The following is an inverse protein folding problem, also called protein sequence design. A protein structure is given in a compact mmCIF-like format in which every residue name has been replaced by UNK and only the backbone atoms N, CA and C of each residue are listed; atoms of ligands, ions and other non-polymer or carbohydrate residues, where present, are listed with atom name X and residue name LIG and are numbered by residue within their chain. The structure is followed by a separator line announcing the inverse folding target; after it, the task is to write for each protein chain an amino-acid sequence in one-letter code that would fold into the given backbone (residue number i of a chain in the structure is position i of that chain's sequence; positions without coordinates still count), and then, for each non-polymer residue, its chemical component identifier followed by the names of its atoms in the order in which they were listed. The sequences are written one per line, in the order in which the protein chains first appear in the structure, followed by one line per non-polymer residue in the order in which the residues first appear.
data_IF_053142114101
#
_entry.id   IF_053142114101
#
_cell.length_a   1.000
_cell.length_b   1.000
_cell.length_c   1.000
_cell.angle_alpha   90.00
_cell.angle_beta   90.00
_cell.angle_gamma   90.00
#
_symmetry.space_group_name_H-M   'P 1'
#
loop_
_entity.id
_entity.type
_entity.pdbx_description
1 polymer ?
#
# COMPACT_ATOMS: atom_id res chain seq x y z
N UNK A 1 29.83 -3.71 46.81
CA UNK A 1 30.23 -2.17 46.30
C UNK A 1 30.96 -2.41 44.63
N UNK A 2 30.68 -1.06 44.07
CA UNK A 2 31.27 -1.07 43.23
C UNK A 2 31.86 -1.55 41.81
N UNK A 3 32.58 -0.52 40.62
CA UNK A 3 31.74 -1.24 39.72
C UNK A 3 32.52 -2.36 38.39
N UNK A 4 32.16 -2.56 37.36
CA UNK A 4 32.92 -2.27 36.06
C UNK A 4 32.10 -2.51 35.14
N UNK A 5 33.13 -1.31 33.80
CA UNK A 5 32.74 -0.85 32.93
C UNK A 5 32.91 -1.18 31.40
N UNK A 6 32.07 -0.95 30.58
CA UNK A 6 32.28 -0.56 28.99
C UNK A 6 32.57 -1.60 28.64
N UNK A 7 31.71 -2.11 27.37
CA UNK A 7 31.82 -1.62 25.55
C UNK A 7 30.35 -1.31 24.93
N UNK A 8 30.49 0.06 24.52
CA UNK A 8 29.69 0.28 23.09
C UNK A 8 30.65 -0.66 21.85
N UNK A 9 29.68 -0.93 21.20
CA UNK A 9 30.64 -1.68 20.00
C UNK A 9 29.59 -1.09 18.83
N UNK A 10 30.77 -0.38 18.24
CA UNK A 10 29.96 0.54 16.23
C UNK A 10 30.76 -0.25 15.09
N UNK A 11 29.96 -0.33 14.55
CA UNK A 11 30.58 -0.74 12.80
C UNK A 11 29.83 -1.55 12.06
N UNK A 12 29.04 -1.71 11.25
CA UNK A 12 30.17 -1.18 9.60
C UNK A 12 28.36 -0.45 8.84
N UNK A 13 29.48 0.71 8.39
CA UNK A 13 28.76 1.19 6.94
C UNK A 13 29.79 0.59 5.94
N UNK A 14 29.32 0.70 4.56
CA UNK A 14 29.26 0.46 3.13
C UNK A 14 28.95 -1.07 2.66
N UNK A 15 28.19 -1.34 1.37
CA UNK A 15 28.74 -0.65 0.40
C UNK A 15 27.35 -0.62 -0.39
N UNK A 16 26.88 0.26 -1.81
CA UNK A 16 26.18 0.15 -2.54
C UNK A 16 26.20 1.97 -3.26
N UNK A 17 26.68 1.62 -4.75
CA UNK A 17 27.23 2.90 -5.39
C UNK A 17 26.62 3.67 -5.99
N UNK A 18 26.85 5.14 -5.83
CA UNK A 18 26.82 5.92 -6.33
C UNK A 18 26.77 6.05 -7.90
N UNK A 19 25.35 6.61 -8.60
CA UNK A 19 25.49 6.61 -9.97
C UNK A 19 25.83 8.18 -10.40
N UNK A 20 27.55 8.57 -10.49
CA UNK A 20 27.55 9.65 -11.29
C UNK A 20 26.77 10.26 -12.42
N UNK A 21 25.79 11.10 -12.92
CA UNK A 21 25.27 11.82 -13.26
C UNK A 21 25.94 13.06 -13.73
N UNK A 22 26.74 12.73 -15.30
CA UNK A 22 27.04 13.69 -16.03
C UNK A 22 26.30 14.39 -16.84
N UNK A 23 26.82 16.20 -16.62
CA UNK A 23 25.73 16.60 -17.40
C UNK A 23 26.85 17.44 -18.34
N UNK A 24 25.89 17.56 -20.18
CA UNK A 24 26.58 18.22 -20.33
C UNK A 24 26.54 20.26 -20.78
N UNK A 25 27.43 21.35 -21.43
CA UNK A 25 26.98 22.34 -20.60
C UNK A 25 26.27 22.81 -22.15
N UNK A 26 25.06 23.74 -21.16
CA UNK A 26 24.34 24.44 -21.97
C UNK A 26 24.71 25.42 -22.48
N UNK A 27 24.64 26.12 -23.95
CA UNK A 27 24.91 27.44 -24.36
C UNK A 27 24.20 28.78 -23.57
N UNK A 28 23.66 29.48 -23.13
CA UNK A 28 23.08 30.34 -22.68
C UNK A 28 22.24 30.87 -24.42
N UNK A 29 21.02 30.65 -24.39
CA UNK A 29 19.80 31.56 -25.22
C UNK A 29 18.93 32.19 -24.00
N UNK A 30 18.38 33.48 -24.38
CA UNK A 30 17.83 34.41 -23.61
C UNK A 30 16.16 34.65 -24.05
N UNK A 31 15.72 34.10 -23.48
CA UNK A 31 13.76 34.15 -23.60
C UNK A 31 13.27 35.58 -22.68
N UNK A 32 12.55 35.74 -22.86
CA UNK A 32 11.69 36.70 -21.86
C UNK A 32 11.45 36.37 -20.22
N UNK A 33 11.28 37.26 -19.41
CA UNK A 33 10.62 36.27 -18.75
C UNK A 33 9.19 36.44 -18.36
N UNK A 34 8.85 35.36 -17.64
CA UNK A 34 7.40 34.80 -17.32
C UNK A 34 7.32 35.80 -15.82
N UNK A 35 5.96 36.31 -15.44
CA UNK A 35 6.28 36.99 -14.58
C UNK A 35 6.06 35.90 -13.20
N UNK A 36 7.35 36.31 -12.49
CA UNK A 36 7.14 34.95 -11.17
C UNK A 36 5.68 35.85 -10.48
N UNK A 37 6.04 34.88 -9.71
CA UNK A 37 4.30 34.81 -8.75
C UNK A 37 5.27 35.46 -7.81
N UNK A 38 3.76 36.41 -6.87
CA UNK A 38 4.58 36.70 -5.75
C UNK A 38 4.87 35.92 -4.37
N UNK A 39 5.69 36.14 -4.09
CA UNK A 39 6.72 35.51 -2.83
C UNK A 39 5.86 34.90 -1.62
N UNK A 40 4.99 36.09 -0.90
CA UNK A 40 4.14 35.40 -0.45
C UNK A 40 2.67 34.47 -0.67
N UNK A 41 2.43 34.36 -2.23
CA UNK A 41 1.62 33.27 -2.34
C UNK A 41 2.15 32.09 -2.71
N UNK A 42 3.68 32.02 -3.11
CA UNK A 42 4.37 31.24 -2.70
C UNK A 42 5.22 30.30 -1.71
N UNK A 43 5.20 31.01 -0.65
CA UNK A 43 5.08 30.75 0.89
C UNK A 43 3.85 29.83 1.38
N UNK A 44 2.54 30.45 0.91
CA UNK A 44 1.83 30.07 1.59
C UNK A 44 0.81 28.72 0.82
N UNK A 45 1.85 28.05 -0.52
CA UNK A 45 1.66 27.03 -1.61
C UNK A 45 2.04 26.19 -0.55
N UNK A 46 3.53 26.35 -0.34
CA UNK A 46 4.52 25.59 -0.10
C UNK A 46 4.43 25.11 1.49
N UNK A 47 3.15 26.02 2.24
CA UNK A 47 3.41 25.86 3.47
C UNK A 47 1.62 24.54 3.63
N UNK A 48 1.09 24.92 3.20
CA UNK A 48 -0.16 23.99 2.88
C UNK A 48 0.23 22.54 1.72
N UNK A 49 1.07 22.68 1.18
CA UNK A 49 1.72 21.54 0.69
C UNK A 49 2.10 20.30 1.88
N UNK A 50 3.48 21.47 2.82
CA UNK A 50 4.05 20.48 3.93
C UNK A 50 3.10 20.08 4.79
N UNK A 51 1.98 20.99 4.97
CA UNK A 51 0.90 19.88 6.16
C UNK A 51 -0.19 18.88 5.23
N UNK A 52 -0.32 19.25 4.25
CA UNK A 52 -1.26 17.89 3.05
C UNK A 52 -0.07 16.73 3.66
N UNK A 53 1.22 16.66 2.90
CA UNK A 53 1.83 15.43 3.80
C UNK A 53 2.11 15.62 4.94
N UNK A 54 2.26 15.99 5.84
CA UNK A 54 1.91 15.59 7.09
C UNK A 54 0.76 15.12 7.34
N UNK A 55 -0.65 15.59 7.00
CA UNK A 55 -1.56 14.62 7.32
C UNK A 55 -1.48 13.26 6.99
N UNK A 56 -1.25 13.38 5.24
CA UNK A 56 -1.09 11.78 4.52
C UNK A 56 -0.25 10.94 5.12
N UNK A 57 0.82 11.25 5.81
CA UNK A 57 2.05 10.01 6.62
C UNK A 57 0.90 10.09 8.14
N UNK A 58 0.28 10.94 8.81
CA UNK A 58 -0.59 10.87 10.00
C UNK A 58 -1.22 9.77 9.69
N UNK A 59 -2.44 9.68 8.86
CA UNK A 59 -2.81 9.27 8.09
C UNK A 59 -3.01 7.65 8.16
N UNK A 60 -1.96 7.76 7.18
CA UNK A 60 -1.21 6.17 6.87
C UNK A 60 -1.12 5.30 7.92
N UNK A 61 -0.08 5.95 9.17
CA UNK A 61 0.52 6.06 10.73
C UNK A 61 -0.84 5.33 11.18
N UNK A 62 -2.12 5.83 11.11
CA UNK A 62 -2.85 5.79 11.82
C UNK A 62 -4.07 4.55 11.17
N UNK A 63 -3.76 4.40 9.70
CA UNK A 63 -4.46 3.35 8.78
C UNK A 63 -3.57 1.86 9.47
N UNK A 64 -2.32 2.25 9.60
CA UNK A 64 -1.24 0.93 9.68
C UNK A 64 -1.32 0.28 11.01
N UNK A 65 -1.56 1.19 12.04
CA UNK A 65 -1.84 1.10 13.40
C UNK A 65 -3.08 0.63 13.81
N UNK A 66 -4.18 0.60 12.85
CA UNK A 66 -5.66 0.36 13.18
C UNK A 66 -5.81 -1.06 12.66
N UNK A 67 -5.10 -1.09 11.63
CA UNK A 67 -5.08 -2.61 11.20
C UNK A 67 -4.09 -4.09 12.30
N UNK A 68 -3.10 -3.37 12.43
CA UNK A 68 -2.34 -4.31 13.28
C UNK A 68 -3.23 -4.34 14.81
N UNK A 69 -3.83 -3.57 14.91
CA UNK A 69 -4.58 -3.76 16.39
C UNK A 69 -6.00 -4.63 15.93
N UNK A 70 -6.36 -4.61 15.12
CA UNK A 70 -7.45 -5.86 14.09
C UNK A 70 -6.40 -6.90 13.88
N UNK A 71 -5.24 -6.87 13.31
CA UNK A 71 -4.63 -7.97 13.31
C UNK A 71 -4.41 -9.13 14.42
N UNK A 72 -4.16 -8.18 15.77
CA UNK A 72 -3.78 -8.83 17.05
C UNK A 72 -5.68 -9.10 17.71
N UNK A 73 -6.38 -8.63 17.55
CA UNK A 73 -8.37 -9.48 17.53
C UNK A 73 -8.49 -10.37 16.81
N UNK A 74 -7.84 -10.52 15.75
CA UNK A 74 -8.12 -12.06 14.83
C UNK A 74 -7.18 -13.05 15.04
N UNK A 75 -5.70 -12.57 15.60
CA UNK A 75 -4.91 -13.83 16.22
C UNK A 75 -5.72 -14.15 17.51
N UNK A 76 -6.59 -13.64 18.07
CA UNK A 76 -6.89 -13.98 19.65
C UNK A 76 -5.76 -13.52 20.47
N UNK A 77 -5.35 -12.67 20.24
CA UNK A 77 -4.33 -11.98 21.57
C UNK A 77 -4.77 -11.35 22.43
N UNK A 78 -6.52 -10.51 22.20
CA UNK A 78 -7.35 -9.68 23.20
C UNK A 78 -8.16 -10.60 23.91
N UNK A 79 -8.54 -11.63 23.44
CA UNK A 79 -9.09 -12.53 24.19
C UNK A 79 -10.87 -12.75 23.70
N UNK A 80 -10.67 -11.92 22.31
CA UNK A 80 -12.11 -11.50 21.72
C UNK A 80 -12.09 -12.65 21.11
N UNK A 81 -13.24 -12.91 20.14
CA UNK A 81 -13.93 -14.09 19.31
C UNK A 81 -13.28 -13.61 17.72
N UNK A 82 -12.47 -14.07 17.15
CA UNK A 82 -11.34 -13.79 16.31
C UNK A 82 -12.56 -13.77 15.19
N UNK A 83 -13.64 -14.50 14.95
CA UNK A 83 -14.74 -15.12 13.90
C UNK A 83 -15.87 -13.41 14.31
N UNK A 84 -15.45 -13.19 15.17
CA UNK A 84 -16.19 -11.60 15.26
C UNK A 84 -15.48 -10.37 14.04
N UNK A 85 -14.43 -10.64 13.77
CA UNK A 85 -13.72 -9.74 12.81
C UNK A 85 -13.34 -10.42 11.80
N UNK A 86 -14.02 -9.30 10.35
CA UNK A 86 -14.02 -9.82 9.31
C UNK A 86 -13.78 -8.93 8.30
N UNK A 87 -13.81 -9.01 6.75
CA UNK A 87 -13.30 -8.11 5.66
C UNK A 87 -14.17 -6.95 5.83
N UNK A 88 -15.54 -6.54 6.53
CA UNK A 88 -16.47 -5.78 6.81
C UNK A 88 -15.33 -4.44 7.76
N UNK A 89 -15.00 -5.26 8.67
CA UNK A 89 -14.72 -4.11 9.67
C UNK A 89 -12.84 -3.76 9.18
N UNK A 90 -12.37 -4.13 8.51
CA UNK A 90 -11.83 -3.72 7.71
C UNK A 90 -11.44 -2.73 6.93
N UNK A 91 -12.71 -3.05 6.12
CA UNK A 91 -13.07 -1.95 5.21
C UNK A 91 -14.02 -0.77 5.60
N UNK A 92 -14.71 -1.13 6.45
CA UNK A 92 -15.15 0.14 7.25
C UNK A 92 -14.38 0.88 8.06
N UNK A 93 -12.83 0.62 8.98
CA UNK A 93 -12.24 0.95 9.70
C UNK A 93 -11.94 2.08 8.73
N UNK A 94 -11.18 1.67 7.07
CA UNK A 94 -10.29 2.83 5.98
C UNK A 94 -11.19 3.61 5.64
N UNK A 95 -12.67 3.32 5.52
CA UNK A 95 -13.69 4.04 4.72
C UNK A 95 -14.00 5.47 5.84
N UNK A 96 -13.75 5.41 7.02
CA UNK A 96 -13.79 6.17 7.92
C UNK A 96 -12.64 7.72 7.57
N UNK A 97 -11.39 7.14 6.67
CA UNK A 97 -11.12 8.17 6.40
C UNK A 97 -11.31 9.38 4.99
N UNK A 98 -12.48 9.01 4.45
CA UNK A 98 -13.22 9.64 3.23
C UNK A 98 -12.57 10.95 3.43
N UNK A 99 -12.84 11.28 4.61
CA UNK A 99 -12.82 12.97 4.57
C UNK A 99 -11.57 13.72 4.16
N UNK A 100 -10.27 13.02 4.68
CA UNK A 100 -9.41 13.15 4.90
C UNK A 100 -9.01 13.56 3.14
N UNK A 101 -9.07 11.99 2.85
CA UNK A 101 -9.17 11.76 1.52
C UNK A 101 -9.78 13.08 0.36
N UNK A 102 -10.82 13.69 0.65
CA UNK A 102 -11.32 14.88 0.13
C UNK A 102 -10.55 15.79 0.33
N UNK A 103 -10.34 16.07 1.49
CA UNK A 103 -9.54 17.73 2.30
C UNK A 103 -7.94 17.63 1.51
N UNK A 104 -7.12 16.19 1.03
CA UNK A 104 -6.23 16.04 0.05
C UNK A 104 -6.45 16.71 -0.96
N UNK A 105 -7.25 16.47 -1.60
CA UNK A 105 -7.42 16.29 -3.36
C UNK A 105 -7.78 17.44 -3.55
N UNK A 106 -7.88 18.68 -2.69
CA UNK A 106 -8.04 19.99 -2.88
C UNK A 106 -6.42 20.68 -2.72
N UNK A 107 -5.65 19.90 -2.29
CA UNK A 107 -4.31 20.88 -2.36
C UNK A 107 -3.57 19.94 -2.84
N UNK A 108 -3.56 18.58 -3.13
CA UNK A 108 -2.44 17.55 -3.71
C UNK A 108 -3.57 16.67 -3.84
N UNK A 109 -3.83 16.43 -5.63
CA UNK A 109 -4.32 15.35 -5.95
C UNK A 109 -3.60 13.82 -5.71
N UNK A 110 -2.53 14.11 -5.63
CA UNK A 110 -1.42 12.37 -5.75
C UNK A 110 -1.37 11.99 -4.66
N UNK A 111 -1.82 12.49 -3.13
CA UNK A 111 -1.15 12.29 -2.12
C UNK A 111 -3.18 11.43 -1.69
N UNK A 112 -3.71 12.45 -2.73
CA UNK A 112 -5.29 11.70 -2.31
C UNK A 112 -5.53 10.79 -2.27
N UNK A 113 -4.83 10.21 -3.58
CA UNK A 113 -4.39 9.07 -4.59
C UNK A 113 -4.14 7.86 -3.95
N UNK A 114 -3.07 8.16 -4.11
CA UNK A 114 -2.15 7.64 -2.76
C UNK A 114 -2.68 7.00 -1.59
N UNK A 115 -3.45 7.78 -0.78
CA UNK A 115 -3.95 7.56 0.37
C UNK A 115 -5.38 6.70 -0.40
N UNK A 116 -5.76 6.52 -0.87
CA UNK A 116 -7.30 5.71 -1.09
C UNK A 116 -6.38 4.34 -1.54
N UNK A 117 -5.52 3.87 -2.69
CA UNK A 117 -4.85 2.83 -2.79
C UNK A 117 -4.36 2.30 -1.69
N UNK A 118 -4.00 3.03 -0.98
CA UNK A 118 -3.31 2.63 0.70
C UNK A 118 -4.12 1.99 1.56
N UNK A 119 -5.40 2.60 1.16
CA UNK A 119 -6.78 2.14 1.75
C UNK A 119 -7.46 1.03 1.30
N UNK A 120 -7.84 1.13 -0.11
CA UNK A 120 -7.60 -0.72 -0.82
C UNK A 120 -6.69 -1.33 -0.24
N UNK A 121 -5.54 -1.54 -0.02
CA UNK A 121 -4.57 -2.61 0.38
C UNK A 121 -5.29 -2.93 2.11
N UNK A 122 -5.44 -2.28 2.63
CA UNK A 122 -5.89 -2.10 3.97
C UNK A 122 -7.29 -2.75 4.55
N UNK A 123 -8.20 -2.47 3.11
CA UNK A 123 -9.19 -2.75 3.56
C UNK A 123 -10.27 -3.97 3.70
N UNK A 124 -8.82 -5.44 3.89
CA UNK A 124 -9.55 -6.80 4.22
C UNK A 124 -8.91 -7.30 5.11
N UNK A 125 -9.35 -8.25 5.46
CA UNK A 125 -8.56 -9.56 6.49
C UNK A 125 -7.71 -10.19 5.71
N UNK A 126 -6.84 -11.01 6.06
CA UNK A 126 -5.98 -11.96 5.11
C UNK A 126 -7.04 -13.20 5.69
N UNK A 127 -7.04 -13.95 4.32
CA UNK A 127 -8.26 -14.36 3.77
C UNK A 127 -7.76 -16.29 3.84
N UNK A 128 -6.56 -16.65 3.65
CA UNK A 128 -5.83 -17.79 3.66
C UNK A 128 -5.78 -18.26 4.91
N UNK A 129 -5.39 -17.52 6.03
CA UNK A 129 -5.85 -17.68 7.20
C UNK A 129 -6.80 -18.69 7.59
N UNK A 130 -8.11 -17.74 7.44
CA UNK A 130 -9.64 -18.37 7.85
C UNK A 130 -10.80 -17.71 7.02
N UNK A 131 -11.13 -19.03 6.21
CA UNK A 131 -12.53 -19.00 4.82
C UNK A 131 -13.31 -18.15 5.88
N UNK A 132 -13.72 -18.30 7.31
CA UNK A 132 -14.78 -17.77 7.88
C UNK A 132 -14.61 -16.51 7.90
N UNK A 133 -13.56 -15.50 7.49
CA UNK A 133 -13.43 -14.34 8.05
C UNK A 133 -13.99 -13.37 6.61
N UNK A 134 -14.81 -13.80 5.75
CA UNK A 134 -15.00 -12.80 4.92
C UNK A 134 -16.37 -11.85 4.55
N UNK A 135 -16.79 -11.85 5.97
CA UNK A 135 -18.06 -11.16 6.41
C UNK A 135 -19.60 -11.86 6.26
N UNK A 136 -20.21 -11.19 7.13
CA UNK A 136 -21.22 -12.11 7.12
C UNK A 136 -22.77 -12.08 6.13
N UNK A 137 -22.01 -10.71 5.28
CA UNK A 137 -23.63 -9.86 4.31
C UNK A 137 -22.37 -9.74 3.24
N UNK A 138 -22.59 -10.28 2.48
CA UNK A 138 -21.75 -10.04 1.11
C UNK A 138 -21.92 -8.60 0.06
N UNK A 139 -23.17 -8.24 0.68
CA UNK A 139 -23.47 -6.56 0.48
C UNK A 139 -23.04 -5.65 1.04
N UNK A 140 -22.83 -5.80 2.35
CA UNK A 140 -22.20 -4.77 3.10
C UNK A 140 -20.93 -4.79 2.74
N UNK A 141 -19.98 -5.53 2.67
CA UNK A 141 -18.67 -5.58 2.12
C UNK A 141 -18.13 -4.58 0.58
N UNK A 142 -19.26 -5.27 -0.25
CA UNK A 142 -19.50 -4.23 -1.15
C UNK A 142 -19.82 -3.03 -1.77
N UNK A 143 -20.75 -2.22 -0.29
CA UNK A 143 -20.75 -0.93 -0.47
C UNK A 143 -19.82 -0.20 0.16
N UNK A 144 -18.58 -1.22 1.18
CA UNK A 144 -17.43 -0.20 1.30
C UNK A 144 -16.31 -0.22 0.42
N UNK A 145 -16.39 -1.33 -0.33
CA UNK A 145 -15.56 -1.41 -1.64
C UNK A 145 -16.20 -0.01 -2.77
N UNK A 146 -17.59 -0.27 -3.00
CA UNK A 146 -18.18 0.70 -3.92
C UNK A 146 -17.61 2.09 -3.12
N UNK A 147 -17.74 2.55 -1.58
CA UNK A 147 -17.39 4.08 -1.54
C UNK A 147 -16.38 4.53 -1.88
N UNK A 148 -15.12 3.33 -1.69
CA UNK A 148 -13.48 3.61 -2.27
C UNK A 148 -13.72 3.95 -3.50
N UNK A 149 -14.18 3.14 -4.30
CA UNK A 149 -14.07 3.11 -5.93
C UNK A 149 -14.23 4.48 -6.35
N UNK A 150 -15.27 5.20 -5.71
CA UNK A 150 -15.98 6.53 -5.74
C UNK A 150 -15.52 7.45 -5.04
N UNK A 151 -14.56 6.85 -5.03
CA UNK A 151 -13.84 8.37 -3.94
C UNK A 151 -12.44 8.40 -5.16
N UNK A 152 -11.62 7.31 -5.87
CA UNK A 152 -10.62 6.81 -6.72
C UNK A 152 -11.06 7.45 -7.77
N UNK A 153 -11.94 7.01 -8.32
CA UNK A 153 -12.56 7.43 -9.42
C UNK A 153 -12.45 8.95 -9.91
N UNK A 154 -12.99 9.78 -9.52
CA UNK A 154 -12.56 11.55 -9.58
C UNK A 154 -11.14 11.75 -9.64
N UNK A 155 -10.46 10.95 -8.91
CA UNK A 155 -9.01 11.57 -8.38
C UNK A 155 -8.11 10.56 -10.00
N UNK A 156 -8.22 9.91 -10.50
CA UNK A 156 -8.12 9.10 -11.83
C UNK A 156 -8.00 10.25 -12.63
N UNK A 157 -9.23 10.48 -12.75
CA UNK A 157 -9.88 11.74 -14.14
C UNK A 157 -9.41 12.90 -14.22
N UNK A 158 -8.93 13.55 -12.75
CA UNK A 158 -8.05 14.70 -12.55
C UNK A 158 -6.74 14.88 -12.32
N UNK A 159 -6.38 13.41 -12.56
CA UNK A 159 -5.05 13.29 -12.06
C UNK A 159 -3.98 13.45 -13.97
N UNK A 160 -3.14 13.99 -14.27
CA UNK A 160 -2.10 14.25 -15.21
C UNK A 160 -1.64 12.82 -16.09
N UNK A 161 -1.69 12.47 -17.09
CA UNK A 161 -1.98 10.99 -17.27
C UNK A 161 -0.31 11.28 -17.60
N UNK A 162 0.48 10.01 -17.11
CA UNK A 162 1.79 9.82 -17.37
C UNK A 162 2.29 9.96 -18.68
N UNK A 163 3.52 10.57 -18.75
CA UNK A 163 4.30 10.41 -20.12
C UNK A 163 4.16 9.45 -21.25
N UNK A 164 4.89 8.44 -20.27
CA UNK A 164 5.03 7.06 -21.21
C UNK A 164 4.53 5.68 -19.59
N UNK A 165 4.35 4.59 -20.72
CA UNK A 165 3.60 3.71 -19.66
C UNK A 165 5.08 2.95 -19.51
N UNK A 166 5.26 2.26 -17.67
CA UNK A 166 6.23 1.94 -17.72
C UNK A 166 6.10 0.10 -17.63
N UNK A 167 6.91 -0.47 -18.91
CA UNK A 167 6.46 -1.58 -18.97
C UNK A 167 7.24 -3.05 -18.48
N UNK A 168 8.59 -2.49 -17.32
CA UNK A 168 9.55 -2.61 -16.81
C UNK A 168 8.89 -2.36 -15.34
N UNK A 169 7.73 -3.16 -14.48
CA UNK A 169 7.41 -2.65 -13.51
C UNK A 169 8.52 -3.62 -12.74
N UNK A 170 9.38 -3.01 -11.64
CA UNK A 170 10.04 -3.72 -10.44
C UNK A 170 9.29 -4.57 -9.95
N UNK A 171 9.93 -5.63 -9.51
CA UNK A 171 9.67 -6.73 -8.38
C UNK A 171 8.97 -6.15 -7.18
N UNK A 172 7.71 -5.80 -6.91
CA UNK A 172 6.57 -6.07 -5.78
C UNK A 172 6.81 -7.44 -5.06
N UNK A 173 7.30 -7.53 -3.77
CA UNK A 173 7.20 -8.98 -3.64
C UNK A 173 5.94 -9.37 -3.51
N UNK A 174 5.60 -10.45 -4.19
CA UNK A 174 4.28 -11.32 -4.39
C UNK A 174 3.36 -11.33 -3.44
N UNK A 175 1.99 -11.87 -3.15
CA UNK A 175 1.25 -12.19 -1.97
C UNK A 175 1.86 -13.08 -1.33
N UNK A 176 2.15 -13.33 -0.13
CA UNK A 176 2.16 -14.51 0.91
C UNK A 176 1.58 -15.48 0.43
N UNK A 177 2.22 -16.99 0.42
CA UNK A 177 1.40 -18.32 0.37
C UNK A 177 2.04 -19.23 0.90
N UNK A 178 1.59 -19.80 1.25
CA UNK A 178 1.98 -21.43 2.15
C UNK A 178 3.05 -21.78 1.80
N UNK A 179 3.00 -22.24 0.64
CA UNK A 179 3.79 -22.77 -0.21
C UNK A 179 5.65 -22.38 -0.19
N UNK A 180 5.72 -21.57 0.64
CA UNK A 180 7.25 -20.87 0.75
C UNK A 180 7.60 -21.06 2.36
N UNK A 181 6.80 -21.75 2.88
CA UNK A 181 7.51 -22.42 4.24
C UNK A 181 8.01 -23.87 4.07
N UNK A 182 7.62 -24.28 3.31
CA UNK A 182 8.08 -25.64 3.14
C UNK A 182 9.65 -25.54 2.85
N UNK A 183 10.58 -25.36 3.73
CA UNK A 183 11.99 -25.82 3.59
C UNK A 183 11.96 -27.22 2.75
N UNK A 184 12.49 -27.22 1.38
CA UNK A 184 12.75 -28.11 0.65
C UNK A 184 14.40 -28.93 0.70
N UNK A 185 14.94 -28.21 1.96
CA UNK A 185 16.52 -28.22 1.66
C UNK A 185 16.57 -28.75 3.47
N UNK A 186 15.88 -29.27 3.85
CA UNK A 186 16.14 -29.86 5.37
C UNK A 186 16.35 -31.25 5.26
N UNK A 187 17.28 -32.46 5.10
CA UNK A 187 17.57 -33.41 5.49
C UNK A 187 17.40 -33.50 6.69
N UNK A 188 16.69 -33.53 7.69
CA UNK A 188 16.52 -33.61 9.50
C UNK A 188 16.51 -34.94 9.78
N UNK A 189 17.52 -35.91 9.67
CA UNK A 189 17.34 -37.13 10.55
C UNK A 189 16.67 -36.92 11.71
N UNK A 190 15.37 -36.18 11.87
CA UNK A 190 14.27 -36.31 12.89
C UNK A 190 13.38 -37.16 13.13
N UNK A 191 13.41 -38.16 14.28
CA UNK A 191 12.19 -38.93 14.41
C UNK A 191 10.83 -38.93 14.01
N UNK A 192 10.09 -39.91 13.21
CA UNK A 192 8.90 -39.32 12.49
C UNK A 192 7.42 -39.11 13.61
N UNK A 193 8.07 -39.43 14.50
CA UNK A 193 6.47 -39.34 16.03
C UNK A 193 6.54 -37.93 16.74
N UNK A 194 7.73 -37.48 16.53
CA UNK A 194 7.18 -35.74 17.34
C UNK A 194 6.72 -35.29 16.30
N UNK A 195 5.22 -35.45 16.23
CA UNK A 195 4.01 -34.29 15.62
C UNK A 195 4.21 -32.82 16.17
N UNK A 196 5.14 -32.09 15.86
CA UNK A 196 5.34 -30.97 16.53
C UNK A 196 3.68 -30.30 15.89
N UNK A 197 3.06 -29.62 16.96
CA UNK A 197 1.64 -29.18 16.72
C UNK A 197 1.85 -27.77 15.63
N UNK A 198 1.69 -27.41 14.59
CA UNK A 198 2.19 -26.07 14.00
C UNK A 198 1.82 -24.76 14.73
N UNK A 199 2.76 -24.05 14.92
CA UNK A 199 2.69 -23.18 15.90
C UNK A 199 1.70 -22.12 15.20
N UNK A 200 0.42 -21.86 15.17
CA UNK A 200 -1.05 -21.09 14.07
C UNK A 200 -0.38 -19.90 14.60
N UNK A 201 -0.11 -19.28 15.90
CA UNK A 201 -0.06 -18.04 16.18
C UNK A 201 1.07 -17.51 15.48
N UNK A 202 2.52 -17.97 15.38
CA UNK A 202 3.56 -17.50 14.66
C UNK A 202 3.40 -17.71 13.38
N UNK A 203 3.24 -18.78 12.38
CA UNK A 203 2.76 -18.18 11.31
C UNK A 203 1.65 -17.20 11.04
N UNK A 204 0.65 -16.98 11.58
CA UNK A 204 -0.26 -15.69 11.68
C UNK A 204 0.56 -14.61 11.52
N UNK A 205 1.56 -14.58 12.51
CA UNK A 205 2.26 -13.22 12.41
C UNK A 205 3.13 -13.48 11.53
N UNK A 206 3.64 -13.95 11.11
CA UNK A 206 4.99 -14.07 10.12
C UNK A 206 4.17 -13.97 8.84
N UNK A 207 2.83 -14.03 8.83
CA UNK A 207 2.36 -13.95 7.52
C UNK A 207 1.87 -12.10 7.84
N UNK A 208 0.91 -12.14 7.91
CA UNK A 208 0.77 -10.42 8.43
C UNK A 208 1.89 -9.33 8.67
N UNK A 209 2.86 -9.56 9.01
CA UNK A 209 4.49 -9.29 9.04
C UNK A 209 4.60 -9.02 7.89
N UNK A 210 4.32 -10.14 6.72
CA UNK A 210 4.86 -10.29 5.29
C UNK A 210 3.93 -9.10 4.36
N UNK A 211 2.64 -9.43 4.77
CA UNK A 211 1.78 -8.48 3.98
C UNK A 211 1.66 -7.11 4.70
N UNK A 212 2.10 -6.91 5.15
CA UNK A 212 2.23 -5.63 6.06
C UNK A 212 3.07 -4.99 5.36
N UNK A 213 4.72 -5.33 5.08
CA UNK A 213 6.04 -5.46 4.73
C UNK A 213 5.98 -4.98 2.89
N UNK A 214 4.24 -5.82 2.26
CA UNK A 214 4.48 -5.71 1.05
C UNK A 214 3.92 -4.61 0.53
N UNK A 215 2.39 -4.25 1.27
CA UNK A 215 1.61 -2.96 1.09
C UNK A 215 2.57 -1.93 1.49
N UNK A 216 3.55 -1.25 2.38
CA UNK A 216 4.75 -1.08 2.31
C UNK A 216 5.13 -0.83 1.12
N UNK A 217 5.75 -1.90 0.64
CA UNK A 217 6.55 -1.93 -0.74
C UNK A 217 5.45 -1.25 -1.90
N UNK A 218 4.69 -1.68 -2.17
CA UNK A 218 3.70 -1.33 -2.83
C UNK A 218 3.20 0.46 -2.74
N UNK A 219 2.95 0.81 -1.62
CA UNK A 219 3.23 2.29 -1.07
C UNK A 219 4.15 3.19 -1.64
N UNK A 220 5.61 3.02 -1.28
CA UNK A 220 6.53 2.95 -1.57
C UNK A 220 6.76 3.20 -3.71
N UNK A 221 6.44 2.36 -4.09
CA UNK A 221 6.24 2.49 -5.30
C UNK A 221 5.67 3.14 -6.51
N UNK A 222 4.61 3.27 -5.57
CA UNK A 222 3.22 4.40 -6.28
C UNK A 222 3.68 5.81 -5.66
N UNK A 223 4.73 6.00 -5.01
CA UNK A 223 5.28 7.58 -4.58
C UNK A 223 6.56 7.37 -5.54
N UNK A 224 7.21 6.46 -6.06
CA UNK A 224 8.37 6.99 -6.69
C UNK A 224 8.30 6.46 -8.55
N UNK A 225 7.49 6.16 -8.87
CA UNK A 225 7.04 5.52 -9.94
C UNK A 225 6.15 6.79 -10.81
N UNK A 226 6.46 7.54 -11.81
CA UNK A 226 5.67 8.07 -13.18
C UNK A 226 4.15 7.20 -13.56
N UNK A 227 4.53 5.90 -13.89
CA UNK A 227 3.74 5.55 -14.50
C UNK A 227 2.64 5.20 -13.34
N UNK A 228 1.91 6.00 -12.76
CA UNK A 228 1.20 5.44 -11.71
C UNK A 228 -0.10 4.57 -11.88
N UNK A 229 -0.61 4.88 -13.54
CA UNK A 229 -1.46 4.02 -13.94
C UNK A 229 -1.53 2.35 -14.23
N UNK A 230 -0.41 2.10 -14.54
CA UNK A 230 -0.17 0.39 -14.37
C UNK A 230 0.36 -0.28 -12.70
N UNK A 231 0.88 0.57 -12.10
CA UNK A 231 1.06 0.13 -10.80
C UNK A 231 0.10 -0.11 -10.43
N UNK A 232 -1.02 1.76 -10.27
CA UNK A 232 -2.55 1.15 -9.48
C UNK A 232 -3.34 0.28 -10.02
N UNK A 233 -3.12 -0.21 -11.38
CA UNK A 233 -4.04 -1.32 -12.06
C UNK A 233 -3.62 -2.99 -11.81
N UNK A 234 -2.53 -2.84 -11.89
CA UNK A 234 -1.99 -3.93 -10.82
C UNK A 234 -2.23 -4.26 -9.62
N UNK A 235 -1.73 -3.27 -8.95
CA UNK A 235 -2.29 -3.76 -7.37
C UNK A 235 -3.57 -3.85 -7.24
N UNK A 236 -4.63 -3.09 -7.91
CA UNK A 236 -6.32 -3.30 -7.91
C UNK A 236 -6.63 -5.02 -8.40
N UNK A 237 -5.90 -5.14 -9.35
CA UNK A 237 -6.37 -6.35 -9.98
C UNK A 237 -5.69 -7.40 -9.22
N UNK A 238 -4.47 -7.87 -8.27
CA UNK A 238 -4.49 -8.54 -7.55
C UNK A 238 -4.79 -8.46 -6.43
N UNK A 239 -5.39 -7.12 -5.75
CA UNK A 239 -6.13 -8.13 -4.88
C UNK A 239 -7.78 -8.06 -5.21
N UNK A 240 -8.39 -8.24 -6.37
CA UNK A 240 -9.43 -8.13 -6.73
C UNK A 240 -9.60 -9.83 -7.13
N UNK A 241 -8.48 -9.79 -7.70
CA UNK A 241 -8.21 -11.45 -8.31
C UNK A 241 -8.33 -12.63 -7.22
N UNK A 242 -7.30 -12.19 -5.57
CA UNK A 242 -7.36 -12.16 -4.58
C UNK A 242 -8.56 -12.62 -4.28
N UNK A 243 -9.38 -11.32 -3.25
CA UNK A 243 -10.98 -11.59 -3.19
C UNK A 243 -11.71 -12.62 -3.82
N UNK A 244 -11.84 -12.68 -5.32
CA UNK A 244 -12.67 -13.29 -5.94
C UNK A 244 -12.17 -14.86 -5.69
N UNK A 245 -11.14 -15.35 -5.43
CA UNK A 245 -11.31 -16.30 -5.31
C UNK A 245 -11.36 -16.96 -4.11
N UNK A 246 -12.34 -16.10 -2.78
CA UNK A 246 -12.84 -16.38 -2.14
C UNK A 246 -14.49 -15.90 -1.99
N UNK A 247 -14.88 -15.93 -2.99
CA UNK A 247 -16.11 -15.02 -3.51
C UNK A 247 -16.56 -13.98 -3.22
N UNK A 248 -15.99 -13.27 -2.46
CA UNK A 248 -15.50 -11.67 -2.18
C UNK A 248 -15.72 -10.33 -3.63
N UNK A 249 -16.63 -10.20 -4.13
CA UNK A 249 -16.78 -9.69 -5.15
C UNK A 249 -16.87 -8.09 -5.15
N UNK A 250 -16.77 -7.18 -6.44
CA UNK A 250 -17.17 -5.66 -6.23
C UNK A 250 -15.70 -4.70 -5.96
N UNK A 251 -14.77 -5.03 -6.07
CA UNK A 251 -13.53 -4.53 -5.80
C UNK A 251 -13.16 -3.73 -6.19
N UNK A 252 -13.64 -2.52 -6.42
CA UNK A 252 -13.14 -1.16 -7.58
C UNK A 252 -13.31 -1.59 -8.86
N UNK A 253 -14.38 -2.01 -9.37
CA UNK A 253 -14.84 -2.70 -10.44
C UNK A 253 -14.29 -0.90 -12.06
N UNK A 254 -14.89 0.24 -11.51
CA UNK A 254 -14.82 1.15 -11.87
C UNK A 254 -13.84 1.36 -12.12
N UNK A 255 -12.85 1.86 -11.25
CA UNK A 255 -11.56 2.54 -11.37
C UNK A 255 -10.82 1.51 -12.09
N UNK A 256 -10.72 0.22 -11.73
CA UNK A 256 -10.51 -0.63 -12.64
C UNK A 256 -10.13 -0.82 -14.07
N UNK A 257 -11.81 -0.24 -14.38
CA UNK A 257 -12.11 -0.30 -16.12
C UNK A 257 -11.23 0.93 -16.42
N UNK A 258 -11.72 2.81 -15.55
CA UNK A 258 -11.05 3.31 -16.11
C UNK A 258 -9.45 3.47 -16.23
N UNK A 259 -8.71 2.92 -15.13
CA UNK A 259 -7.31 2.81 -15.38
C UNK A 259 -6.86 1.52 -16.88
N UNK A 260 -7.71 0.70 -17.10
CA UNK A 260 -7.79 -0.21 -18.15
C UNK A 260 -7.74 0.71 -19.44
N UNK A 261 -8.84 1.62 -19.86
CA UNK A 261 -9.29 2.77 -20.93
C UNK A 261 -8.17 3.39 -20.77
N UNK A 262 -7.89 4.32 -20.23
CA UNK A 262 -6.35 5.24 -20.02
C UNK A 262 -5.07 4.30 -20.53
N UNK A 263 -5.27 3.09 -20.11
CA UNK A 263 -3.71 2.31 -20.54
C UNK A 263 -3.91 2.05 -21.95
N UNK A 264 -4.70 1.41 -22.22
CA UNK A 264 -5.46 1.49 -24.11
C UNK A 264 -5.10 2.72 -24.76
N UNK A 265 -6.13 3.96 -24.31
CA UNK A 265 -5.18 4.49 -25.49
C UNK A 265 -4.22 5.04 -25.14
N UNK A 266 -3.11 5.22 -24.23
CA UNK A 266 -1.82 5.47 -24.43
C UNK A 266 -1.26 4.40 -25.14
N UNK A 267 -1.08 3.43 -25.09
CA UNK A 267 -0.97 2.58 -26.10
C UNK A 267 -1.43 2.41 -27.38
N UNK A 268 -2.66 3.41 -27.86
CA UNK A 268 -2.75 3.44 -29.32
C UNK A 268 -2.19 4.67 -29.65
N UNK A 269 -1.88 5.48 -28.84
CA UNK A 269 -1.52 6.76 -29.71
C UNK A 269 -2.25 8.00 -29.94
N UNK A 270 -3.67 7.67 -30.01
CA UNK A 270 -4.86 8.48 -29.83
C UNK A 270 -5.02 9.35 -29.21
#
# INVERSE_FOLDING_TARGET
MKPTSSRKRSASQDEAHAVQESNPPKVAKIVPSAPQPDSSQQADRERRERSAKVLYDDTLSMIDRNVRVMDRKVSGETGDDPLDYTTDDYAKLVCRHSKIVNALAVVDNTLAFNLVLSMADASRTDLDTTLEMCGEDPGETARYFQSLDNLLLPLIKYRQQPAELCWQLLQVPVRWSQRRTGSQDAESDEDPDEWSEPDYERQYWEKCNYEHNRRIARRRWREIVDDWVTVALNDLKDERDYLDLYGITGFFPESIAEFEAIRMQMSTGV
#
